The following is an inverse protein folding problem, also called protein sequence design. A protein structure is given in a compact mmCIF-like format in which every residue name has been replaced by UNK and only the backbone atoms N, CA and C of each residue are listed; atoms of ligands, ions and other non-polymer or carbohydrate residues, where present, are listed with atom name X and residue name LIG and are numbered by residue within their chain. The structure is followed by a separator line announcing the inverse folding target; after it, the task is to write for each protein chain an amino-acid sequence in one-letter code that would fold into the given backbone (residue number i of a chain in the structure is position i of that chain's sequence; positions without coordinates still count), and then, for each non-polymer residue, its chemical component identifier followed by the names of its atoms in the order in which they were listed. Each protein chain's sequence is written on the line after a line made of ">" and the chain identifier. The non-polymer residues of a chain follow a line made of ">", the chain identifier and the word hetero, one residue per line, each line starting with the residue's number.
data_IF_467099301936
#
_entry.id   IF_467099301936
#
_cell.length_a   1.000
_cell.length_b   1.000
_cell.length_c   1.000
_cell.angle_alpha   90.00
_cell.angle_beta   90.00
_cell.angle_gamma   90.00
#
_symmetry.space_group_name_H-M   'P 1'
#
loop_
_entity.id
_entity.type
_entity.pdbx_description
1 polymer ?
#
# COMPACT_ATOMS: atom_id res chain seq x y z
N UNK A 1 12.96 -26.27 -10.44
CA UNK A 1 11.79 -24.75 -9.54
C UNK A 1 12.78 -23.81 -8.85
N UNK A 2 12.98 -22.54 -9.43
CA UNK A 2 14.30 -21.47 -8.51
C UNK A 2 13.54 -21.05 -7.28
N UNK A 3 14.08 -21.36 -6.18
CA UNK A 3 13.68 -20.73 -4.86
C UNK A 3 13.38 -19.62 -4.37
N UNK A 4 13.49 -19.02 -5.43
CA UNK A 4 13.51 -17.06 -5.19
C UNK A 4 11.82 -16.27 -5.38
N UNK A 5 11.01 -17.22 -5.49
CA UNK A 5 9.56 -16.78 -5.27
C UNK A 5 8.90 -17.21 -4.73
N UNK A 6 8.50 -16.55 -3.09
CA UNK A 6 7.47 -16.83 -2.46
C UNK A 6 6.49 -15.78 -1.94
N UNK A 7 5.51 -15.67 -1.32
CA UNK A 7 5.35 -13.71 -1.34
C UNK A 7 5.37 -14.29 0.57
N UNK A 8 5.80 -12.82 0.88
CA UNK A 8 5.53 -12.56 2.22
C UNK A 8 3.94 -11.90 2.64
N UNK A 9 3.46 -13.04 3.36
CA UNK A 9 1.98 -12.37 3.21
C UNK A 9 1.81 -11.44 5.04
N UNK A 10 1.17 -10.41 4.94
CA UNK A 10 0.38 -10.66 6.16
C UNK A 10 -1.09 -9.56 5.50
N UNK A 11 -2.55 -10.18 5.69
CA UNK A 11 -4.26 -9.80 5.82
C UNK A 11 -3.84 -8.63 6.99
N UNK A 12 -4.31 -7.18 7.10
CA UNK A 12 -5.18 -7.03 7.93
C UNK A 12 -4.41 -5.27 9.01
N UNK A 13 -2.76 -5.61 9.02
CA UNK A 13 -2.15 -4.49 9.81
C UNK A 13 -0.76 -3.45 8.95
N UNK A 14 -0.88 -2.51 8.61
CA UNK A 14 0.09 -1.80 7.87
C UNK A 14 1.44 -1.78 8.51
N UNK A 15 2.65 -2.72 8.07
CA UNK A 15 3.96 -2.47 8.19
C UNK A 15 4.41 -2.79 6.65
N UNK A 16 5.19 -1.59 6.23
CA UNK A 16 6.39 -1.57 5.01
C UNK A 16 7.04 -2.06 5.76
N UNK A 17 7.85 -3.35 5.17
CA UNK A 17 9.01 -3.97 5.42
C UNK A 17 8.52 -4.61 3.62
N UNK A 18 10.46 -3.76 3.01
CA UNK A 18 10.47 -4.46 2.19
C UNK A 18 12.05 -4.12 2.31
N UNK A 19 12.95 -3.83 3.53
CA UNK A 19 14.35 -3.66 3.35
C UNK A 19 14.97 -5.77 3.26
N UNK A 20 14.83 -5.86 1.91
CA UNK A 20 15.80 -6.83 1.50
C UNK A 20 17.52 -6.19 1.91
N UNK A 21 18.10 -7.00 3.15
CA UNK A 21 18.77 -7.53 4.36
C UNK A 21 18.65 -7.24 5.59
N UNK A 22 17.88 -7.54 6.16
CA UNK A 22 18.14 -8.71 7.38
C UNK A 22 18.26 -9.63 7.35
N UNK A 23 19.50 -10.40 7.02
CA UNK A 23 20.45 -11.53 6.95
C UNK A 23 20.52 -11.58 8.46
N UNK A 24 20.44 -12.73 9.18
CA UNK A 24 20.60 -12.81 10.58
C UNK A 24 21.87 -13.18 10.31
N UNK A 25 23.42 -12.45 10.32
CA UNK A 25 24.61 -13.37 10.37
C UNK A 25 24.60 -13.97 11.60
N UNK A 26 25.05 -15.27 11.22
CA UNK A 26 25.04 -16.55 12.45
C UNK A 26 26.44 -15.76 13.51
N UNK A 27 26.40 -15.09 14.51
CA UNK A 27 27.69 -14.84 15.34
C UNK A 27 28.24 -13.89 14.82
N UNK A 28 28.09 -12.88 15.00
CA UNK A 28 29.47 -11.62 14.96
C UNK A 28 30.73 -11.98 16.41
N UNK A 29 31.47 -12.84 16.15
CA UNK A 29 32.54 -13.00 16.88
C UNK A 29 33.29 -11.54 17.52
N UNK A 30 33.55 -11.39 18.87
CA UNK A 30 34.04 -10.37 19.41
C UNK A 30 35.36 -10.35 19.20
N UNK A 31 36.54 -9.45 18.56
CA UNK A 31 38.11 -9.88 18.09
C UNK A 31 38.74 -9.81 19.40
N UNK A 32 38.62 -9.05 20.87
CA UNK A 32 39.09 -9.00 21.71
C UNK A 32 38.89 -10.42 22.61
N UNK A 33 37.24 -10.75 23.00
CA UNK A 33 37.28 -12.02 23.29
C UNK A 33 36.96 -13.01 23.06
N UNK A 34 36.93 -13.30 21.74
CA UNK A 34 36.20 -14.06 21.04
C UNK A 34 34.95 -14.85 21.17
N UNK A 35 33.79 -14.31 22.26
CA UNK A 35 33.06 -14.74 22.63
C UNK A 35 31.79 -14.23 21.39
N UNK A 36 30.37 -14.88 21.21
CA UNK A 36 29.78 -14.77 20.27
C UNK A 36 28.90 -13.40 21.15
N UNK A 37 28.77 -12.00 20.07
CA UNK A 37 28.15 -10.88 20.81
C UNK A 37 26.95 -11.49 20.74
N UNK A 38 26.11 -11.33 21.34
CA UNK A 38 24.64 -11.05 21.48
C UNK A 38 24.36 -10.55 19.89
N UNK A 39 23.18 -11.37 19.24
CA UNK A 39 23.05 -10.81 17.99
C UNK A 39 22.35 -9.54 17.79
N UNK A 40 23.73 -8.88 17.83
CA UNK A 40 23.82 -7.53 17.49
C UNK A 40 23.30 -7.15 16.14
N UNK A 41 21.61 -6.98 16.50
CA UNK A 41 21.12 -6.43 15.18
C UNK A 41 21.16 -5.89 14.20
N UNK A 42 22.35 -5.48 14.14
CA UNK A 42 22.83 -4.50 12.93
C UNK A 42 21.95 -4.10 11.63
N UNK A 43 20.25 -4.04 12.34
CA UNK A 43 19.62 -3.40 11.18
C UNK A 43 19.62 -1.99 11.51
N UNK A 44 19.19 -1.30 10.28
CA UNK A 44 18.30 0.25 10.99
C UNK A 44 17.85 -0.01 12.37
N UNK A 45 18.37 0.52 13.59
CA UNK A 45 16.75 0.58 14.71
C UNK A 45 15.79 1.91 13.52
N UNK A 46 14.33 0.64 13.58
CA UNK A 46 13.20 1.46 13.38
C UNK A 46 13.03 2.51 13.80
N UNK A 47 12.82 3.33 14.08
CA UNK A 47 12.31 4.56 14.54
C UNK A 47 11.18 3.59 15.31
N UNK A 48 10.57 3.56 16.49
CA UNK A 48 9.47 3.15 17.41
C UNK A 48 8.30 4.58 17.74
N UNK A 49 7.65 4.29 16.84
CA UNK A 49 6.71 4.02 16.29
C UNK A 49 7.37 3.67 14.67
N UNK A 50 6.86 2.98 13.59
CA UNK A 50 7.67 3.17 12.31
C UNK A 50 7.03 4.47 11.18
N UNK A 51 7.76 4.65 10.47
CA UNK A 51 7.29 6.22 9.93
C UNK A 51 6.08 5.57 8.92
N UNK A 52 5.34 6.29 9.44
CA UNK A 52 3.85 6.17 8.15
C UNK A 52 4.16 7.19 7.02
N UNK A 53 4.45 6.27 5.70
CA UNK A 53 5.17 7.82 4.88
C UNK A 53 3.75 8.17 4.58
N UNK A 54 2.59 7.91 4.68
CA UNK A 54 1.39 8.59 3.99
C UNK A 54 1.36 9.80 4.93
N UNK A 55 1.76 9.60 6.00
CA UNK A 55 1.36 11.01 7.28
C UNK A 55 3.18 11.99 7.45
N UNK A 56 4.09 11.35 7.09
CA UNK A 56 4.90 11.66 7.19
C UNK A 56 5.38 12.87 6.43
N UNK A 57 6.25 14.04 7.31
CA UNK A 57 6.20 15.47 6.59
C UNK A 57 7.58 15.13 5.71
N UNK A 58 8.49 16.05 4.72
CA UNK A 58 9.54 15.58 4.10
C UNK A 58 10.88 16.06 5.31
N UNK A 59 10.57 16.71 5.94
CA UNK A 59 11.79 16.68 7.02
C UNK A 59 11.85 15.48 8.21
N UNK A 60 10.39 14.77 8.00
CA UNK A 60 10.69 13.47 9.22
C UNK A 60 11.13 12.43 8.28
N UNK A 61 10.94 12.26 7.06
CA UNK A 61 11.58 10.90 6.20
C UNK A 61 12.79 11.46 5.66
N UNK A 62 13.01 12.82 5.45
CA UNK A 62 14.98 12.60 5.71
C UNK A 62 15.93 12.63 6.57
N UNK A 63 14.87 13.06 7.91
CA UNK A 63 15.36 12.78 8.88
C UNK A 63 15.51 11.18 9.06
N UNK A 64 15.06 10.39 8.97
CA UNK A 64 14.45 8.85 8.86
C UNK A 64 16.33 8.06 7.71
N UNK A 65 15.73 8.87 6.70
CA UNK A 65 17.41 8.25 5.78
C UNK A 65 18.17 8.89 6.18
N UNK A 66 18.39 9.81 6.53
CA UNK A 66 19.84 10.36 7.23
C UNK A 66 20.19 9.63 8.40
N UNK A 67 19.35 8.88 9.40
CA UNK A 67 19.70 8.19 10.40
C UNK A 67 20.30 6.66 10.15
N UNK A 68 19.34 6.20 8.81
CA UNK A 68 19.88 4.80 8.20
C UNK A 68 20.79 4.83 7.49
N UNK A 69 21.22 5.86 6.64
CA UNK A 69 22.78 6.23 6.21
C UNK A 69 23.58 5.57 7.54
N UNK A 70 23.95 6.48 8.71
CA UNK A 70 24.95 6.63 9.28
C UNK A 70 24.72 5.25 10.42
N UNK A 71 23.70 4.31 10.42
CA UNK A 71 23.40 2.64 11.00
C UNK A 71 24.21 2.09 9.63
N UNK A 72 23.81 2.48 8.81
CA UNK A 72 24.51 1.27 7.44
C UNK A 72 26.06 1.28 7.36
N UNK A 73 26.38 2.91 7.72
CA UNK A 73 27.97 3.26 7.92
C UNK A 73 28.55 2.49 8.65
N UNK A 74 27.82 2.50 9.90
CA UNK A 74 28.31 1.85 11.60
C UNK A 74 28.24 0.24 11.04
N UNK A 75 27.51 -0.36 10.20
CA UNK A 75 27.26 -1.89 10.08
C UNK A 75 28.26 -2.11 8.91
N UNK A 76 28.49 -1.18 8.47
CA UNK A 76 29.86 -1.38 6.96
C UNK A 76 31.33 -1.48 7.69
N UNK A 77 31.52 -1.03 8.99
CA UNK A 77 32.55 -0.71 9.17
C UNK A 77 32.90 -1.67 10.35
N UNK A 78 31.65 -2.21 11.45
CA UNK A 78 31.90 -3.35 12.01
C UNK A 78 31.76 -4.63 11.26
N UNK A 79 31.10 -4.76 9.75
CA UNK A 79 32.07 -5.88 8.90
C UNK A 79 33.21 -6.58 8.84
N UNK A 80 33.76 -7.17 9.51
CA UNK A 80 35.22 -8.11 8.97
C UNK A 80 35.11 -7.33 7.48
N UNK A 81 36.60 -6.95 7.09
CA UNK A 81 37.58 -6.46 6.25
C UNK A 81 37.72 -7.35 4.82
N UNK A 82 37.16 -7.26 4.11
CA UNK A 82 36.91 -7.99 2.70
C UNK A 82 35.61 -7.98 1.94
N UNK A 83 34.08 -8.20 3.09
CA UNK A 83 33.07 -8.23 2.66
C UNK A 83 32.42 -7.13 2.08
N UNK A 84 32.32 -7.10 0.90
CA UNK A 84 31.51 -5.88 0.34
C UNK A 84 30.17 -5.94 0.66
N UNK A 85 29.90 -4.26 1.49
CA UNK A 85 28.68 -3.65 1.68
C UNK A 85 28.04 -3.80 0.37
N UNK A 86 26.37 -3.85 0.86
CA UNK A 86 25.72 -4.09 -0.56
C UNK A 86 25.45 -2.82 -0.99
N UNK A 87 25.48 -2.34 -2.57
CA UNK A 87 25.36 -1.19 -2.76
C UNK A 87 23.97 -1.17 -2.56
N UNK A 88 23.94 0.64 -2.50
CA UNK A 88 22.40 1.39 -2.27
C UNK A 88 21.26 0.62 -3.80
N UNK A 89 20.07 0.69 -3.35
CA UNK A 89 19.42 0.38 -4.27
C UNK A 89 19.02 1.15 -5.24
N UNK A 90 19.13 1.02 -6.49
CA UNK A 90 19.08 1.83 -7.75
C UNK A 90 18.19 3.09 -7.70
N UNK A 91 17.97 4.13 -7.80
CA UNK A 91 16.42 5.17 -7.34
C UNK A 91 15.25 4.05 -8.33
N UNK A 92 15.59 3.25 -9.53
CA UNK A 92 14.53 2.48 -10.55
C UNK A 92 14.21 1.68 -9.64
N UNK A 93 14.76 0.81 -8.72
CA UNK A 93 13.91 0.05 -7.87
C UNK A 93 12.78 0.59 -6.98
N UNK A 94 13.46 1.62 -6.45
CA UNK A 94 12.83 2.35 -5.21
C UNK A 94 11.92 3.15 -5.92
N UNK A 95 11.51 3.38 -7.15
CA UNK A 95 10.74 4.23 -7.81
C UNK A 95 9.28 2.70 -8.34
N UNK A 96 9.51 1.58 -8.30
CA UNK A 96 9.18 0.01 -8.66
C UNK A 96 8.29 0.34 -7.45
N UNK A 97 9.21 0.32 -6.21
CA UNK A 97 8.39 -0.49 -4.78
C UNK A 97 7.46 0.75 -4.38
N UNK A 98 7.81 1.54 -4.63
CA UNK A 98 7.04 2.95 -4.79
C UNK A 98 5.20 3.09 -5.31
N UNK A 99 5.61 2.64 -6.59
CA UNK A 99 4.40 2.48 -7.48
C UNK A 99 3.49 1.09 -6.86
N UNK A 100 3.89 0.50 -6.32
CA UNK A 100 3.07 -0.75 -5.70
C UNK A 100 2.75 -0.60 -4.48
N UNK A 101 3.51 0.58 -3.59
CA UNK A 101 2.81 0.76 -2.38
C UNK A 101 1.99 1.47 -2.62
N UNK A 102 1.81 2.63 -3.98
CA UNK A 102 1.18 3.66 -3.82
C UNK A 102 -0.64 2.98 -4.26
N UNK A 103 -0.28 1.98 -5.27
CA UNK A 103 -1.60 0.80 -5.73
C UNK A 103 -2.26 0.22 -4.79
N UNK A 104 -1.74 -0.31 -3.77
CA UNK A 104 -1.92 -0.84 -2.10
C UNK A 104 -2.77 -0.54 -1.45
N UNK A 105 -2.23 1.15 -1.27
CA UNK A 105 -2.88 2.24 -0.61
C UNK A 105 -4.32 2.29 -1.11
N UNK A 106 -4.48 2.58 -2.50
CA UNK A 106 -5.46 3.26 -2.93
C UNK A 106 -6.63 1.92 -3.11
N UNK A 107 -6.37 0.69 -2.88
CA UNK A 107 -6.59 -0.32 -2.68
C UNK A 107 -7.14 -0.73 -1.39
N UNK A 108 -6.50 -0.30 -0.77
CA UNK A 108 -6.93 -0.32 0.55
C UNK A 108 -7.93 0.85 1.14
N UNK A 109 -7.74 2.00 0.41
CA UNK A 109 -8.73 3.44 0.40
C UNK A 109 -9.81 2.85 0.04
N UNK A 110 -10.34 2.53 -1.37
CA UNK A 110 -11.25 1.56 -2.18
C UNK A 110 -12.37 0.88 -1.06
N UNK A 111 -11.20 -0.04 -1.09
CA UNK A 111 -12.00 -1.32 0.40
C UNK A 111 -12.74 -0.77 1.55
N UNK A 112 -12.48 0.76 2.28
CA UNK A 112 -13.32 1.32 3.15
C UNK A 112 -14.62 1.35 2.99
N UNK A 113 -15.06 1.84 1.79
CA UNK A 113 -15.94 2.10 0.81
C UNK A 113 -16.75 0.92 0.05
N UNK A 114 -16.34 -0.17 -0.41
CA UNK A 114 -16.65 -1.44 -1.17
C UNK A 114 -16.64 -2.36 -0.31
N UNK A 115 -17.12 -3.21 -0.59
CA UNK A 115 -16.71 -4.73 -0.20
C UNK A 115 -16.27 -5.82 -1.37
N UNK A 116 -15.12 -5.69 -0.71
CA UNK A 116 -14.01 -6.75 -1.89
C UNK A 116 -14.27 -8.16 -2.26
N UNK A 117 -15.04 -8.70 -2.99
CA UNK A 117 -15.53 -10.05 -3.20
C UNK A 117 -15.50 -10.19 -4.20
N UNK A 118 -14.78 -11.26 -4.63
CA UNK A 118 -14.27 -11.55 -5.71
C UNK A 118 -16.01 -12.22 -6.92
N UNK A 119 -16.04 -11.46 -7.99
CA UNK A 119 -17.23 -11.53 -9.18
C UNK A 119 -18.00 -10.31 -8.39
N UNK A 120 -17.83 -9.63 -7.24
CA UNK A 120 -18.96 -8.62 -6.33
C UNK A 120 -18.75 -7.48 -7.17
N UNK A 121 -17.96 -6.84 -7.91
CA UNK A 121 -17.95 -5.74 -9.28
C UNK A 121 -18.80 -5.77 -9.96
N UNK A 122 -18.84 -7.04 -10.32
CA UNK A 122 -19.80 -7.12 -11.73
C UNK A 122 -21.00 -6.66 -11.26
N UNK A 123 -21.96 -7.41 -9.86
CA UNK A 123 -22.71 -7.01 -9.77
C UNK A 123 -23.27 -5.98 -9.07
N UNK A 124 -22.24 -5.01 -8.18
CA UNK A 124 -22.97 -3.66 -8.37
C UNK A 124 -23.11 -2.84 -9.83
N UNK A 125 -22.22 -2.74 -11.11
CA UNK A 125 -22.40 -2.40 -12.33
C UNK A 125 -23.82 -3.06 -12.75
N UNK A 126 -24.30 -4.35 -12.63
CA UNK A 126 -25.40 -4.67 -12.80
C UNK A 126 -26.54 -3.66 -12.23
N UNK A 127 -26.67 -4.16 -10.96
CA UNK A 127 -27.15 -3.48 -9.75
C UNK A 127 -27.71 -1.84 -10.18
N UNK A 128 -26.94 -0.63 -10.66
CA UNK A 128 -26.77 0.00 -10.77
C UNK A 128 -27.35 0.24 -12.45
N UNK A 129 -27.08 -0.26 -13.29
CA UNK A 129 -27.87 -0.65 -14.87
C UNK A 129 -29.04 -0.59 -14.10
N UNK A 130 -29.68 -1.59 -13.79
CA UNK A 130 -30.93 -1.84 -13.51
C UNK A 130 -31.63 -0.45 -12.78
N UNK A 131 -30.89 -0.33 -11.69
CA UNK A 131 -31.54 0.94 -10.76
C UNK A 131 -31.71 2.35 -12.17
N UNK A 132 -30.74 2.87 -13.17
CA UNK A 132 -30.90 3.55 -14.03
C UNK A 132 -32.12 3.69 -14.83
N UNK A 133 -31.82 2.25 -15.21
CA UNK A 133 -33.50 1.65 -15.91
C UNK A 133 -34.62 1.92 -15.47
N UNK A 134 -34.86 1.58 -14.02
CA UNK A 134 -35.99 1.64 -13.68
C UNK A 134 -36.11 3.24 -13.36
N UNK A 135 -35.31 3.68 -13.22
CA UNK A 135 -35.49 5.53 -12.89
C UNK A 135 -35.91 6.54 -14.49
N UNK A 136 -35.64 5.42 -15.46
CA UNK A 136 -36.02 6.33 -16.36
C UNK A 136 -37.84 5.54 -16.96
N UNK A 137 -38.52 5.21 -16.01
CA UNK A 137 -39.96 4.03 -16.02
C UNK A 137 -39.59 2.85 -17.19
N UNK A 138 -38.28 2.21 -17.18
CA UNK A 138 -38.32 1.10 -17.49
C UNK A 138 -39.15 -0.15 -17.02
N UNK A 139 -40.29 -0.92 -17.00
CA UNK A 139 -40.85 -2.15 -16.16
C UNK A 139 -39.92 -3.22 -15.88
N UNK A 140 -38.89 -3.39 -16.96
CA UNK A 140 -37.96 -4.61 -16.51
C UNK A 140 -38.34 -5.73 -17.38
N UNK A 141 -37.53 -6.74 -17.38
CA UNK A 141 -37.29 -7.02 -15.84
C UNK A 141 -36.02 -6.54 -14.87
N UNK A 142 -35.39 -6.51 -13.73
CA UNK A 142 -34.60 -6.38 -12.57
C UNK A 142 -34.39 -7.22 -11.74
N UNK A 143 -33.94 -8.42 -12.21
CA UNK A 143 -34.11 -9.99 -11.60
C UNK A 143 -32.74 -9.07 -10.62
N UNK A 144 -31.76 -8.75 -10.03
CA UNK A 144 -30.94 -7.92 -9.19
C UNK A 144 -31.84 -7.22 -7.47
N UNK A 145 -32.01 -6.34 -8.34
CA UNK A 145 -33.28 -4.85 -7.27
C UNK A 145 -33.95 -5.74 -7.02
N UNK A 146 -34.91 -6.78 -7.72
CA UNK A 146 -36.60 -7.42 -7.19
C UNK A 146 -36.43 -8.76 -6.46
N UNK A 147 -34.86 -9.48 -6.32
CA UNK A 147 -34.66 -10.19 -5.34
C UNK A 147 -33.79 -9.79 -4.18
N UNK A 148 -33.17 -8.33 -4.08
CA UNK A 148 -32.84 -7.70 -3.04
C UNK A 148 -34.31 -6.89 -2.47
N UNK A 149 -35.03 -6.52 -3.09
CA UNK A 149 -35.98 -6.28 -2.43
C UNK A 149 -37.09 -6.93 -1.53
N UNK A 150 -37.19 -7.98 -2.41
CA UNK A 150 -37.76 -9.55 -1.94
C UNK A 150 -37.07 -10.14 -0.64
N UNK A 151 -35.62 -9.72 -0.61
CA UNK A 151 -34.60 -10.16 0.65
C UNK A 151 -34.90 -9.67 1.91
N UNK A 152 -34.93 -7.99 1.52
CA UNK A 152 -34.80 -6.90 2.53
C UNK A 152 -36.20 -6.38 2.95
N UNK A 153 -37.05 -6.70 2.18
CA UNK A 153 -38.41 -6.38 2.59
C UNK A 153 -38.71 -5.08 2.16
N UNK A 154 -38.15 -4.77 1.28
CA UNK A 154 -38.03 -3.35 0.43
C UNK A 154 -38.95 -3.30 -0.18
N UNK A 155 -39.03 -2.13 -1.12
CA UNK A 155 -39.88 -1.94 -2.78
C UNK A 155 -38.60 -2.21 -3.27
N UNK A 156 -39.04 -2.15 -4.53
CA UNK A 156 -38.00 -1.81 -6.28
C UNK A 156 -37.54 -0.38 -5.93
N UNK A 157 -38.62 0.19 -5.68
CA UNK A 157 -38.11 1.93 -5.87
C UNK A 157 -37.47 1.96 -4.90
N UNK A 158 -37.33 1.68 -3.37
CA UNK A 158 -36.55 1.84 -2.50
C UNK A 158 -35.50 1.75 -2.55
N UNK A 159 -35.27 0.28 -3.38
CA UNK A 159 -33.92 -0.61 -3.32
C UNK A 159 -32.92 -0.21 -4.90
N UNK A 160 -34.02 0.61 -5.91
CA UNK A 160 -33.16 1.24 -6.95
C UNK A 160 -32.88 2.84 -6.49
N UNK A 161 -33.63 3.25 -5.92
CA UNK A 161 -33.17 4.39 -5.17
C UNK A 161 -31.51 4.00 -4.18
N UNK A 162 -32.05 3.44 -3.36
CA UNK A 162 -30.55 3.45 -2.61
C UNK A 162 -29.18 2.68 -3.37
N UNK A 163 -29.54 2.37 -4.59
CA UNK A 163 -28.33 1.59 -5.34
C UNK A 163 -27.78 2.99 -6.00
N UNK A 164 -28.94 3.81 -6.81
CA UNK A 164 -28.48 5.22 -7.44
C UNK A 164 -27.46 5.95 -6.35
N UNK A 165 -27.87 5.91 -5.44
CA UNK A 165 -27.35 6.94 -4.12
C UNK A 165 -26.32 6.24 -3.61
N UNK A 166 -25.78 5.05 -3.68
CA UNK A 166 -24.62 4.68 -3.36
C UNK A 166 -23.67 4.53 -4.63
N UNK A 167 -24.09 4.57 -5.41
CA UNK A 167 -23.22 4.61 -6.48
C UNK A 167 -23.11 6.36 -7.17
N UNK A 168 -23.70 7.03 -7.14
CA UNK A 168 -23.14 8.38 -7.45
C UNK A 168 -22.55 8.93 -5.31
N UNK A 169 -22.47 8.58 -4.62
CA UNK A 169 -21.62 8.47 -3.89
C UNK A 169 -20.05 7.96 -4.17
N UNK A 170 -19.99 6.82 -4.54
CA UNK A 170 -19.08 6.45 -4.59
C UNK A 170 -18.22 6.83 -6.27
N UNK A 171 -19.14 6.99 -6.78
CA UNK A 171 -18.33 7.79 -7.99
C UNK A 171 -17.27 9.29 -7.90
N UNK A 172 -17.94 10.25 -6.78
CA UNK A 172 -17.45 10.80 -6.65
C UNK A 172 -16.44 10.71 -5.48
N UNK A 173 -15.99 9.58 -4.60
CA UNK A 173 -14.97 9.45 -3.82
C UNK A 173 -14.17 8.74 -4.54
N UNK A 174 -14.07 7.69 -5.83
CA UNK A 174 -13.21 6.88 -6.62
C UNK A 174 -12.32 7.46 -7.53
N UNK A 175 -13.57 8.82 -7.79
CA UNK A 175 -12.89 9.76 -8.95
C UNK A 175 -11.24 10.37 -8.29
N UNK A 176 -12.08 10.48 -7.05
CA UNK A 176 -10.94 11.68 -6.15
C UNK A 176 -10.30 10.39 -6.09
N UNK A 177 -9.95 9.73 -5.58
CA UNK A 177 -9.01 8.58 -5.26
C UNK A 177 -8.04 8.33 -6.20
N UNK A 178 -8.62 7.99 -7.21
CA UNK A 178 -8.05 7.89 -8.89
C UNK A 178 -6.83 8.67 -9.15
N UNK A 179 -7.37 10.56 -8.81
CA UNK A 179 -6.84 11.84 -9.21
C UNK A 179 -5.75 11.77 -8.27
N UNK A 180 -5.85 11.41 -7.13
CA UNK A 180 -4.47 11.30 -6.05
C UNK A 180 -3.83 10.14 -6.22
N UNK A 181 -4.10 8.99 -6.97
CA UNK A 181 -3.05 8.33 -7.46
C UNK A 181 -2.58 8.36 -8.73
N UNK A 182 -2.92 9.06 -9.74
CA UNK A 182 -2.36 9.23 -11.02
C UNK A 182 -1.16 10.70 -10.37
N UNK A 183 -2.00 11.38 -9.58
CA UNK A 183 -0.72 12.19 -9.15
C UNK A 183 0.57 12.33 -8.34
N UNK A 184 0.04 11.19 -7.50
CA UNK A 184 1.27 10.78 -7.17
C UNK A 184 2.23 9.47 -7.71
N UNK A 185 1.53 8.72 -9.03
CA UNK A 185 2.75 8.24 -9.74
C UNK A 185 3.29 9.28 -10.69
N UNK A 186 2.98 10.17 -10.62
CA UNK A 186 3.43 11.67 -12.30
C UNK A 186 4.47 11.66 -10.87
N UNK A 187 4.49 11.85 -9.52
CA UNK A 187 5.28 12.46 -9.08
C UNK A 187 6.31 12.03 -8.86
N UNK A 188 6.12 10.15 -8.41
CA UNK A 188 7.52 9.30 -8.63
C UNK A 188 8.31 9.03 -9.62
N UNK A 189 7.24 9.12 -11.19
CA UNK A 189 8.07 9.42 -11.93
C UNK A 189 8.59 10.43 -12.13
N UNK A 190 8.23 11.57 -12.19
CA UNK A 190 9.33 13.05 -12.18
C UNK A 190 10.94 13.03 -10.68
N UNK A 191 10.11 11.94 -9.87
CA UNK A 191 11.60 12.40 -8.56
C UNK A 191 12.74 12.06 -9.08
N UNK A 192 13.93 12.86 -8.50
CA UNK A 192 15.29 12.89 -8.99
C UNK A 192 16.13 11.79 -8.00
N UNK A 193 15.49 11.88 -6.72
CA UNK A 193 15.75 12.23 -5.28
C UNK A 193 14.92 10.74 -4.52
N UNK A 194 15.44 9.91 -3.76
CA UNK A 194 14.68 9.06 -2.34
C UNK A 194 13.65 9.90 -1.79
N UNK A 195 14.02 10.84 -1.56
CA UNK A 195 12.98 11.93 -0.64
C UNK A 195 11.79 12.09 -1.18
N UNK A 196 12.38 13.03 -3.00
CA UNK A 196 11.22 13.01 -3.71
C UNK A 196 10.12 11.44 -3.79
N UNK A 197 10.75 10.53 -4.35
CA UNK A 197 10.17 9.39 -4.16
C UNK A 197 9.22 9.38 -3.28
N UNK A 198 9.48 9.30 -1.81
CA UNK A 198 8.47 8.74 -0.87
C UNK A 198 7.54 10.16 -0.16
N UNK A 199 8.21 11.25 -0.69
CA UNK A 199 7.30 12.55 -0.86
C UNK A 199 6.06 12.36 -1.73
N UNK A 200 6.04 11.53 -2.87
CA UNK A 200 4.95 11.06 -3.37
C UNK A 200 3.66 10.57 -2.87
N UNK A 201 3.81 9.66 -1.64
CA UNK A 201 3.05 9.25 -1.40
C UNK A 201 2.31 9.96 -0.42
N UNK A 202 2.45 11.26 0.28
CA UNK A 202 2.02 12.45 0.76
C UNK A 202 0.79 12.47 -0.06
N UNK A 203 0.67 12.18 -0.78
CA UNK A 203 -0.65 12.51 -2.31
C UNK A 203 -2.01 11.40 -1.59
N UNK A 204 -1.31 10.56 -0.58
CA UNK A 204 -2.65 9.29 -0.71
C UNK A 204 -3.13 9.52 1.19
N UNK A 205 -2.78 10.60 1.70
CA UNK A 205 -3.31 10.93 3.06
C UNK A 205 -5.12 10.75 3.15
N UNK A 206 -5.39 10.24 4.50
CA UNK A 206 -7.17 9.83 4.25
C UNK A 206 -7.64 11.56 4.60
#
# INVERSE_FOLDING_TARGET
>A
MQPDQLPDSYEGERLLYRWVWAEKHPAVLDPDTRGELEPAVYGPCCPEPPLDVFDATPEAIEAVLVGNAEVRALAAEALPPGLPSAPPSPLSELKAAVVDLINQRVGDLRGLHITVTVGQSATYLEKQEEAERHATGDTGPFPYLSAEAAATGSTLDDVAALVRATAAAWTATNADLEGRRRGALVAVEAAETAVQVYQACTHLRA
#
